data_IF_174742508586
#
_entry.id   IF_174742508586
#
_cell.length_a   1.000
_cell.length_b   1.000
_cell.length_c   1.000
_cell.angle_alpha   90.00
_cell.angle_beta   90.00
_cell.angle_gamma   90.00
#
_symmetry.space_group_name_H-M   'P 1'
#
loop_
_entity.id
_entity.type
_entity.pdbx_description
1 polymer ?
#
# COMPACT_ATOMS: atom_id res chain seq x y z
N UNK A 1 -3.44 -10.27 -14.05
CA UNK A 1 -4.19 -9.37 -13.47
C UNK A 1 -4.53 -9.67 -12.27
N UNK A 2 -4.47 -8.85 -11.06
CA UNK A 2 -4.89 -8.38 -9.52
C UNK A 2 -6.25 -8.53 -9.26
N UNK A 3 -7.38 -9.13 -9.04
CA UNK A 3 -8.65 -9.33 -8.80
C UNK A 3 -8.78 -9.45 -7.45
N UNK A 4 -9.51 -7.98 -7.09
CA UNK A 4 -10.26 -8.49 -5.44
C UNK A 4 -11.84 -7.67 -6.32
N UNK A 5 -12.81 -8.97 -6.77
CA UNK A 5 -14.02 -8.94 -7.88
C UNK A 5 -15.19 -8.85 -6.66
N UNK A 6 -16.35 -8.92 -7.24
CA UNK A 6 -17.47 -9.24 -5.96
C UNK A 6 -17.63 -10.69 -5.46
N UNK A 7 -16.99 -11.67 -6.17
CA UNK A 7 -17.43 -13.14 -5.72
C UNK A 7 -16.24 -13.26 -4.44
N UNK A 8 -15.81 -12.26 -4.00
CA UNK A 8 -14.88 -12.22 -3.08
C UNK A 8 -15.62 -11.28 -1.62
N UNK A 9 -16.72 -10.83 -1.73
CA UNK A 9 -17.38 -9.99 -1.10
C UNK A 9 -18.63 -10.32 -1.12
N UNK A 10 -19.43 -11.44 -0.80
CA UNK A 10 -20.73 -12.46 -1.53
C UNK A 10 -20.34 -13.46 -0.19
N UNK A 11 -21.93 -13.92 -0.23
CA UNK A 11 -22.00 -15.48 0.61
C UNK A 11 -21.57 -15.61 1.47
N UNK A 12 -21.74 -14.82 2.19
CA UNK A 12 -21.04 -14.91 3.98
C UNK A 12 -19.49 -14.97 4.23
N UNK A 13 -18.87 -14.73 3.12
CA UNK A 13 -17.15 -14.33 2.83
C UNK A 13 -17.09 -12.86 3.41
N UNK A 14 -17.55 -11.80 3.66
CA UNK A 14 -17.72 -10.58 4.18
C UNK A 14 -17.48 -9.55 3.63
N UNK A 15 -17.30 -8.43 3.46
CA UNK A 15 -16.74 -7.66 2.50
C UNK A 15 -14.72 -7.63 3.15
N UNK A 16 -14.09 -6.87 2.34
CA UNK A 16 -12.79 -7.14 2.55
C UNK A 16 -12.40 -6.37 3.77
N UNK A 17 -12.89 -5.50 4.55
CA UNK A 17 -12.72 -4.82 5.67
C UNK A 17 -12.94 -5.49 7.02
N UNK A 18 -13.83 -6.30 6.86
CA UNK A 18 -14.50 -7.64 7.88
C UNK A 18 -13.37 -8.59 7.90
N UNK A 19 -12.81 -8.78 7.20
CA UNK A 19 -12.00 -10.45 6.84
C UNK A 19 -10.35 -10.37 7.66
N UNK A 20 -10.39 -9.21 7.65
CA UNK A 20 -8.97 -8.24 9.00
C UNK A 20 -9.48 -9.01 10.48
N UNK A 21 -8.36 -9.32 11.06
CA UNK A 21 -8.91 -9.14 12.64
C UNK A 21 -8.08 -7.90 13.55
N UNK A 22 -8.52 -7.72 14.72
CA UNK A 22 -8.45 -6.38 15.23
C UNK A 22 -9.39 -5.78 15.30
N UNK A 23 -9.59 -4.18 15.98
CA UNK A 23 -10.28 -3.43 16.36
C UNK A 23 -10.70 -2.51 15.08
N UNK A 24 -11.15 -1.67 14.58
CA UNK A 24 -11.57 -1.27 13.63
C UNK A 24 -11.01 -0.41 13.07
N UNK A 25 -10.04 -0.03 13.32
CA UNK A 25 -9.16 0.95 13.12
C UNK A 25 -7.85 0.25 12.73
N UNK A 26 -7.09 -0.87 13.18
CA UNK A 26 -6.73 -1.96 12.62
C UNK A 26 -6.98 -2.75 11.28
N UNK A 27 -8.73 -3.25 11.14
CA UNK A 27 -8.78 -3.00 10.34
C UNK A 27 -8.99 -2.31 9.00
N UNK A 28 -9.15 -1.43 9.22
CA UNK A 28 -9.13 -0.15 8.09
C UNK A 28 -7.59 0.05 8.13
N UNK A 29 -7.31 -0.24 8.89
CA UNK A 29 -5.34 0.05 8.26
C UNK A 29 -4.57 -0.87 7.86
N UNK A 30 -5.11 -1.94 7.88
CA UNK A 30 -4.58 -3.29 7.32
C UNK A 30 -5.12 -3.66 5.83
N UNK A 31 -6.81 -2.76 5.30
CA UNK A 31 -7.76 -2.97 4.40
C UNK A 31 -5.87 -1.78 3.79
N UNK A 32 -6.16 -0.34 4.41
CA UNK A 32 -5.43 0.62 3.40
C UNK A 32 -3.98 0.07 2.94
N UNK A 33 -3.01 -0.84 3.73
CA UNK A 33 -1.74 -1.21 3.48
C UNK A 33 -2.16 -2.60 2.58
N UNK A 34 -3.44 -3.36 2.59
CA UNK A 34 -3.81 -4.09 1.56
C UNK A 34 -3.23 -3.56 -0.09
N UNK A 35 -4.08 -2.54 -0.30
CA UNK A 35 -4.53 -1.64 -1.57
C UNK A 35 -2.97 -1.08 -1.57
N UNK A 36 -2.10 -0.30 -0.95
CA UNK A 36 -0.82 0.04 -1.11
C UNK A 36 0.16 -1.44 -1.43
N UNK A 37 -0.23 -2.10 -0.92
CA UNK A 37 0.66 -3.19 -1.68
C UNK A 37 0.35 -3.61 -2.79
N UNK A 38 -1.14 -3.94 -3.27
CA UNK A 38 -1.74 -4.31 -4.43
C UNK A 38 -1.73 -3.57 -5.26
N UNK A 39 -1.33 -2.33 -5.56
CA UNK A 39 -1.01 -1.08 -6.11
C UNK A 39 0.31 -1.54 -6.71
N UNK A 40 1.46 -1.67 -6.04
CA UNK A 40 2.74 -1.81 -5.93
C UNK A 40 3.02 -2.94 -6.47
N UNK A 41 2.25 -4.31 -6.16
CA UNK A 41 2.64 -5.21 -6.66
C UNK A 41 2.57 -5.66 -8.45
N UNK A 42 3.59 -6.46 -8.94
CA UNK A 42 3.31 -6.34 -10.52
C UNK A 42 1.60 -6.74 -11.04
N UNK A 43 1.40 -6.32 -11.84
CA UNK A 43 -0.30 -6.52 -12.64
C UNK A 43 -0.90 -5.51 -12.79
N UNK A 44 -1.91 -5.84 -13.69
CA UNK A 44 -3.17 -4.91 -13.53
C UNK A 44 -4.00 -4.56 -12.40
N UNK A 45 -4.75 -3.96 -11.76
CA UNK A 45 -5.27 -3.84 -10.54
C UNK A 45 -6.96 -4.26 -11.24
N UNK A 46 -7.92 -4.65 -10.16
CA UNK A 46 -9.25 -4.58 -10.09
C UNK A 46 -10.12 -4.71 -9.03
N UNK A 47 -10.74 -3.16 -8.62
CA UNK A 47 -11.54 -3.47 -6.67
C UNK A 47 -12.59 -3.51 -7.28
N UNK A 48 -13.72 -4.32 -6.66
CA UNK A 48 -15.20 -4.58 -7.24
C UNK A 48 -15.63 -2.95 -6.03
N UNK A 49 -17.03 -2.33 -6.66
CA UNK A 49 -17.60 -1.73 -6.15
C UNK A 49 -17.89 -1.57 -4.70
N UNK A 50 -17.82 -0.68 -3.61
CA UNK A 50 -17.71 -0.62 -2.47
C UNK A 50 -16.72 -1.06 -1.45
N UNK A 51 -15.77 -1.29 -2.23
CA UNK A 51 -14.16 -1.63 -1.65
C UNK A 51 -13.51 -0.18 -1.49
N UNK A 52 -13.63 0.85 -2.88
CA UNK A 52 -13.23 1.72 -2.29
C UNK A 52 -13.32 2.85 -1.63
N UNK A 53 -14.57 2.67 -0.68
CA UNK A 53 -15.23 3.35 0.91
C UNK A 53 -14.96 2.48 2.12
N UNK A 54 -14.62 1.19 1.85
CA UNK A 54 -14.69 -0.07 2.65
C UNK A 54 -16.52 -0.28 3.58
N UNK A 55 -16.94 -0.59 2.60
CA UNK A 55 -18.16 -0.93 2.95
C UNK A 55 -18.59 -2.33 3.36
N UNK A 56 -19.24 -1.80 4.76
CA UNK A 56 -19.39 -3.01 6.35
C UNK A 56 -20.15 -4.09 5.20
N UNK A 57 -21.39 -3.95 4.92
CA UNK A 57 -22.30 -5.33 4.60
C UNK A 57 -21.38 -6.30 2.73
N UNK A 58 -21.73 -7.40 3.28
CA UNK A 58 -21.69 -7.82 1.91
C UNK A 58 -22.36 -6.92 1.28
N UNK A 59 -22.03 -7.20 -0.29
CA UNK A 59 -22.66 -6.79 -1.55
C UNK A 59 -23.90 -7.54 -1.64
N UNK A 60 -24.92 -6.23 -2.14
CA UNK A 60 -26.57 -7.24 -2.43
C UNK A 60 -26.82 -6.48 -3.55
N UNK A 61 -27.03 -6.72 -4.19
CA UNK A 61 -27.74 -6.11 -5.73
C UNK A 61 -29.49 -5.38 -5.59
N UNK A 62 -29.74 -5.90 -4.58
CA UNK A 62 -31.06 -5.35 -4.23
C UNK A 62 -31.54 -4.32 -3.48
N UNK A 63 -30.38 -4.21 -2.59
CA UNK A 63 -29.86 -2.37 -1.81
C UNK A 63 -29.43 -1.70 -2.19
N UNK A 64 -28.31 -2.44 -3.55
CA UNK A 64 -27.50 -1.41 -3.66
C UNK A 64 -26.18 -0.80 -2.82
N UNK A 65 -25.41 -0.21 -3.54
CA UNK A 65 -24.33 0.14 -2.14
C UNK A 65 -24.43 0.73 -0.98
N UNK A 66 -23.98 1.04 -0.45
CA UNK A 66 -24.24 1.62 1.28
C UNK A 66 -23.66 3.10 1.25
N UNK A 67 -23.54 4.28 0.47
CA UNK A 67 -23.23 5.35 -0.07
C UNK A 67 -23.63 6.30 1.70
N UNK A 68 -24.62 5.89 2.33
CA UNK A 68 -24.26 6.73 3.07
C UNK A 68 -23.04 6.72 4.46
N UNK A 69 -22.19 5.60 3.97
CA UNK A 69 -21.27 5.42 4.70
C UNK A 69 -19.93 6.80 4.39
N UNK A 70 -20.32 7.10 3.20
CA UNK A 70 -19.43 7.90 2.74
C UNK A 70 -19.54 9.53 3.46
N UNK A 71 -20.20 9.80 4.22
CA UNK A 71 -20.36 10.54 5.08
C UNK A 71 -19.65 10.47 6.38
N UNK A 72 -19.05 9.78 7.00
CA UNK A 72 -17.86 9.35 7.66
C UNK A 72 -16.70 9.06 7.64
N UNK A 73 -16.10 10.06 8.41
CA UNK A 73 -14.65 10.15 8.12
C UNK A 73 -13.48 9.01 7.93
N UNK A 74 -14.08 7.96 8.27
CA UNK A 74 -13.17 6.38 8.32
C UNK A 74 -13.52 5.67 6.84
N UNK A 75 -14.50 5.84 5.97
CA UNK A 75 -14.58 5.55 5.30
C UNK A 75 -14.42 6.54 4.11
N UNK A 76 -14.24 8.23 4.03
CA UNK A 76 -13.59 9.23 3.61
C UNK A 76 -12.70 8.94 3.36
N UNK A 77 -11.53 8.47 4.56
CA UNK A 77 -10.15 8.13 4.52
C UNK A 77 -9.42 7.00 3.58
N UNK A 78 -10.39 5.98 3.25
CA UNK A 78 -10.54 4.85 2.21
C UNK A 78 -10.37 5.35 0.95
N UNK A 79 -11.35 6.00 0.90
CA UNK A 79 -11.73 6.75 -0.79
C UNK A 79 -10.26 7.99 -1.25
N UNK A 80 -10.27 8.55 -0.12
CA UNK A 80 -9.26 9.35 -0.73
C UNK A 80 -7.92 8.67 -0.45
N UNK A 81 -7.71 7.63 -0.15
CA UNK A 81 -6.41 6.84 -0.23
C UNK A 81 -6.34 6.11 -2.06
N UNK A 82 -7.48 5.44 -2.15
CA UNK A 82 -8.05 5.05 -3.85
C UNK A 82 -8.12 5.95 -5.10
N UNK A 83 -7.85 7.19 -4.25
CA UNK A 83 -7.71 8.39 -5.22
C UNK A 83 -6.42 8.72 -5.25
N UNK A 84 -5.70 8.56 -3.96
CA UNK A 84 -3.82 9.06 -4.15
C UNK A 84 -3.35 7.98 -4.97
N UNK A 85 -3.95 6.50 -4.73
CA UNK A 85 -3.21 5.86 -4.81
C UNK A 85 -3.29 5.61 -6.48
N UNK A 86 -5.09 5.93 -7.32
CA UNK A 86 -4.28 5.88 -8.49
C UNK A 86 -3.92 7.10 -9.37
N UNK A 87 -3.87 8.27 -8.75
CA UNK A 87 -3.13 9.08 -9.31
C UNK A 87 -1.60 8.74 -9.31
N UNK A 88 -1.25 8.17 -8.04
CA UNK A 88 0.64 8.26 -8.34
C UNK A 88 0.25 7.00 -9.21
N UNK A 89 -0.28 5.81 -9.07
CA UNK A 89 -0.45 4.79 -9.93
C UNK A 89 0.11 5.10 -11.36
N UNK A 90 -0.84 6.10 -12.22
CA UNK A 90 -1.00 6.77 -13.47
C UNK A 90 0.66 7.65 -13.59
N UNK A 91 1.34 8.06 -12.45
CA UNK A 91 2.04 9.07 -12.66
C UNK A 91 3.60 8.54 -12.22
N UNK A 92 3.66 7.43 -12.46
CA UNK A 92 4.41 6.36 -11.77
C UNK A 92 5.06 5.12 -12.69
N UNK A 93 5.73 5.34 -14.14
CA UNK A 93 5.45 4.21 -14.90
C UNK A 93 6.38 2.87 -14.34
N UNK A 94 6.85 2.85 -13.79
CA UNK A 94 7.55 2.02 -13.13
C UNK A 94 6.35 0.59 -12.35
N UNK A 95 5.52 1.40 -11.85
CA UNK A 95 4.16 1.08 -11.15
C UNK A 95 3.11 -0.05 -12.20
N UNK A 96 3.44 0.30 -14.03
CA UNK A 96 2.56 -0.57 -14.38
C UNK A 96 3.85 -0.95 -16.04
N UNK A 97 4.91 -0.06 -16.35
CA UNK A 97 5.00 -0.30 -17.65
C UNK A 97 5.66 -2.06 -17.84
N UNK A 98 6.20 -2.05 -17.00
CA UNK A 98 7.21 -3.63 -17.08
C UNK A 98 6.22 -4.77 -16.07
N UNK A 99 4.91 -4.99 -16.05
CA UNK A 99 4.16 -5.44 -15.12
C UNK A 99 4.10 -7.31 -15.86
N UNK A 100 4.88 -7.18 -16.58
CA UNK A 100 4.84 -8.70 -17.75
C UNK A 100 6.22 -9.18 -17.45
N UNK A 101 7.55 -8.22 -17.13
CA UNK A 101 8.89 -8.72 -17.14
C UNK A 101 9.17 -8.81 -15.64
N UNK A 102 9.89 -10.15 -15.80
CA UNK A 102 10.80 -9.99 -14.33
C UNK A 102 12.10 -8.38 -14.13
N UNK A 103 12.10 -8.21 -14.99
CA UNK A 103 13.10 -6.85 -14.78
C UNK A 103 12.01 -5.38 -14.04
N UNK A 104 10.71 -5.83 -14.24
CA UNK A 104 10.06 -4.77 -13.73
C UNK A 104 10.32 -5.11 -12.23
N UNK A 105 10.97 -5.92 -11.17
CA UNK A 105 10.33 -6.13 -9.80
C UNK A 105 11.82 -6.65 -9.45
N UNK A 106 11.85 -6.46 -8.08
CA UNK A 106 13.32 -6.76 -7.70
C UNK A 106 12.93 -6.60 -6.11
N UNK A 107 13.02 -7.90 -4.93
CA UNK A 107 13.19 -8.28 -3.76
C UNK A 107 13.91 -7.53 -3.17
N UNK A 108 13.21 -6.68 -2.10
CA UNK A 108 14.43 -6.14 -1.21
C UNK A 108 14.63 -6.66 -0.03
N UNK A 109 13.47 -7.18 0.48
CA UNK A 109 13.21 -7.95 1.76
C UNK A 109 12.42 -8.73 1.54
N UNK A 110 12.48 -10.08 1.30
CA UNK A 110 11.75 -11.24 1.19
C UNK A 110 11.52 -12.17 2.21
N UNK A 111 12.16 -12.16 3.14
CA UNK A 111 12.41 -12.84 4.10
C UNK A 111 12.14 -12.61 5.28
N UNK A 112 11.55 -11.59 6.17
CA UNK A 112 11.49 -10.64 7.28
C UNK A 112 10.24 -11.58 7.99
N UNK A 113 9.96 -12.37 8.24
CA UNK A 113 8.75 -13.07 8.89
C UNK A 113 8.62 -12.37 9.98
N UNK A 114 9.71 -12.26 11.04
CA UNK A 114 9.72 -12.05 12.31
C UNK A 114 8.95 -10.49 12.55
N UNK A 115 9.82 -9.60 11.31
CA UNK A 115 9.50 -8.31 11.64
C UNK A 115 7.69 -7.94 10.80
N UNK A 116 7.10 -9.23 10.12
CA UNK A 116 6.30 -9.02 9.17
C UNK A 116 6.21 -7.93 8.23
N UNK A 117 7.36 -7.85 7.43
CA UNK A 117 8.11 -6.67 6.40
C UNK A 117 7.91 -7.60 5.24
N UNK A 118 7.38 -6.21 4.36
CA UNK A 118 7.98 -6.77 2.77
C UNK A 118 8.33 -5.72 2.19
N UNK A 119 10.06 -5.88 1.20
CA UNK A 119 9.84 -4.46 0.60
C UNK A 119 10.10 -5.52 -0.79
N UNK A 120 10.39 -4.43 -2.04
CA UNK A 120 10.73 -4.81 -3.42
C UNK A 120 10.46 -3.22 -3.86
N UNK A 121 11.50 -3.39 -5.04
CA UNK A 121 11.80 -2.31 -6.11
C UNK A 121 11.05 -2.68 -7.44
N UNK A 122 9.80 -1.35 -7.52
CA UNK A 122 9.71 -1.66 -9.28
C UNK A 122 10.53 -1.03 -10.23
N UNK A 123 10.44 -0.95 -11.26
CA UNK A 123 11.27 -0.54 -12.15
C UNK A 123 10.48 -0.42 -13.53
N UNK A 124 10.78 0.91 -14.51
CA UNK A 124 10.66 1.44 -15.49
C UNK A 124 10.96 1.08 -16.74
N UNK A 125 10.90 1.47 -17.89
CA UNK A 125 11.87 1.14 -19.27
C UNK A 125 13.13 2.07 -18.96
N UNK A 126 13.02 3.07 -18.48
CA UNK A 126 14.04 4.22 -17.69
C UNK A 126 15.37 3.49 -16.85
N UNK A 127 14.85 2.51 -16.32
CA UNK A 127 15.14 1.89 -14.93
C UNK A 127 15.02 2.80 -13.72
N UNK A 128 14.36 3.53 -13.53
CA UNK A 128 13.73 4.57 -12.20
C UNK A 128 13.25 3.31 -11.60
N UNK A 129 13.60 3.41 -10.60
CA UNK A 129 12.33 3.04 -9.27
C UNK A 129 11.72 3.79 -8.19
N UNK A 130 10.67 2.85 -8.23
CA UNK A 130 10.06 2.97 -6.90
C UNK A 130 10.09 2.24 -5.99
N UNK A 131 10.06 2.03 -4.88
CA UNK A 131 10.41 1.66 -3.28
C UNK A 131 8.98 1.31 -2.69
N UNK A 132 8.46 0.06 -2.68
CA UNK A 132 7.43 -0.32 -1.68
C UNK A 132 7.76 -1.21 -0.56
N UNK A 133 6.91 -0.48 0.79
CA UNK A 133 7.37 -0.70 1.88
C UNK A 133 6.26 -1.40 2.60
N UNK A 134 6.08 -2.51 3.18
CA UNK A 134 4.57 -2.91 3.90
C UNK A 134 4.91 -3.59 4.86
N UNK A 135 4.22 -3.27 6.11
CA UNK A 135 3.96 -3.67 7.86
C UNK A 135 2.94 -4.31 7.58
N UNK A 136 2.82 -5.70 7.93
CA UNK A 136 1.31 -6.17 7.91
C UNK A 136 1.13 -6.61 9.54
N UNK A 137 2.09 -5.85 10.75
CA UNK A 137 2.29 -6.10 11.51
C UNK A 137 1.92 -4.56 12.65
N UNK A 138 0.76 -5.18 13.37
CA UNK A 138 0.13 -3.49 14.31
C UNK A 138 1.45 -3.40 15.37
N UNK A 139 2.32 -3.63 14.94
CA UNK A 139 3.90 -2.98 15.61
C UNK A 139 4.58 -2.49 15.00
N UNK A 140 5.06 -0.76 14.62
CA UNK A 140 5.52 0.03 14.71
C UNK A 140 7.14 -0.28 14.13
N UNK A 141 8.11 -0.22 13.42
CA UNK A 141 9.11 -0.53 13.58
C UNK A 141 10.17 1.15 13.37
N UNK A 142 11.04 1.30 14.93
CA UNK A 142 11.08 3.06 14.26
C UNK A 142 12.66 3.11 13.79
N UNK A 143 13.16 2.03 14.11
CA UNK A 143 14.92 2.05 13.22
C UNK A 143 14.92 0.72 12.36
N UNK A 144 14.15 0.42 11.28
CA UNK A 144 14.20 -0.62 9.93
C UNK A 144 15.14 -0.25 9.25
N UNK A 145 16.28 -0.90 9.19
CA UNK A 145 17.04 -1.06 8.10
C UNK A 145 16.59 -1.23 6.98
N UNK A 146 16.36 -0.57 6.05
CA UNK A 146 15.97 -1.10 4.90
C UNK A 146 16.75 -0.82 3.28
N UNK A 147 17.09 -1.83 2.88
CA UNK A 147 17.85 -1.74 1.63
C UNK A 147 17.33 -0.89 0.56
N UNK A 148 17.43 0.05 -0.12
CA UNK A 148 17.89 0.91 -1.53
C UNK A 148 18.14 0.06 -2.88
N UNK A 149 17.66 0.29 -3.82
CA UNK A 149 18.08 -0.44 -4.94
C UNK A 149 19.32 0.53 -5.47
N UNK A 150 19.30 1.69 -5.11
CA UNK A 150 20.62 2.79 -6.29
C UNK A 150 20.51 4.43 -5.06
N UNK A 151 21.68 5.04 -5.25
CA UNK A 151 21.60 5.94 -4.47
C UNK A 151 21.04 6.99 -5.09
N UNK A 152 21.11 8.14 -4.27
CA UNK A 152 20.07 9.30 -4.56
C UNK A 152 19.55 9.41 -3.19
N UNK A 153 18.85 10.97 -3.26
CA UNK A 153 17.38 11.42 -2.33
C UNK A 153 16.01 10.46 -2.60
N UNK A 154 15.80 9.92 -1.66
CA UNK A 154 14.44 9.06 -2.14
C UNK A 154 13.35 10.05 -0.72
N UNK A 155 12.07 10.29 -1.56
CA UNK A 155 11.18 10.80 -0.77
C UNK A 155 9.65 10.00 -0.79
N UNK A 156 8.71 10.16 0.15
CA UNK A 156 7.91 10.07 0.17
C UNK A 156 7.01 9.96 -0.50
N UNK A 157 6.40 9.08 -1.13
CA UNK A 157 5.24 9.71 -2.28
C UNK A 157 4.15 9.47 -1.79
N UNK A 158 3.66 8.01 -1.09
CA UNK A 158 2.38 7.61 -1.01
C UNK A 158 3.38 6.88 0.80
N UNK A 159 2.00 7.18 2.30
CA UNK A 159 1.74 6.47 3.07
C UNK A 159 0.83 6.36 3.76
N UNK A 160 0.10 5.06 3.77
CA UNK A 160 -1.21 4.60 4.07
C UNK A 160 -1.85 5.08 5.13
N UNK A 161 -0.62 5.58 6.67
CA UNK A 161 -0.79 5.74 7.53
C UNK A 161 -0.79 7.42 7.71
N UNK A 162 -1.08 8.20 6.99
CA UNK A 162 -0.93 9.28 6.74
C UNK A 162 -2.41 9.46 7.58
N UNK A 163 -2.43 10.90 8.53
CA UNK A 163 -4.15 10.94 9.13
C UNK A 163 -4.90 11.36 8.10
N UNK A 164 -4.75 11.87 6.58
CA UNK A 164 -5.30 12.64 5.73
C UNK A 164 -6.27 10.89 5.52
N UNK A 165 -5.57 9.91 5.74
CA UNK A 165 -6.34 8.45 4.77
C UNK A 165 -6.84 7.81 7.11
N UNK A 166 -6.76 8.10 7.76
CA UNK A 166 -6.92 7.85 8.73
C UNK A 166 -6.23 6.44 9.76
N UNK A 167 -4.86 7.04 9.42
CA UNK A 167 -3.94 6.54 10.24
C UNK A 167 -3.11 7.13 11.71
N UNK A 168 -2.35 6.35 11.97
CA UNK A 168 -1.25 7.15 13.09
C UNK A 168 -0.47 8.67 12.64
N UNK A 169 -0.02 8.53 11.68
CA UNK A 169 0.90 9.81 11.39
C UNK A 169 2.38 9.69 11.30
N UNK A 170 2.67 8.36 11.96
CA UNK A 170 4.21 7.98 11.45
C UNK A 170 4.74 8.25 9.80
N UNK A 171 5.75 9.02 9.84
CA UNK A 171 6.61 9.64 8.57
C UNK A 171 7.99 9.64 8.73
N UNK A 172 8.11 9.54 7.50
CA UNK A 172 9.62 9.87 7.56
C UNK A 172 10.11 11.00 6.60
N UNK A 173 11.16 11.68 6.61
CA UNK A 173 11.75 12.71 5.86
C UNK A 173 12.77 12.40 4.63
N UNK A 174 13.10 13.09 3.66
CA UNK A 174 14.10 12.53 2.66
C UNK A 174 15.36 11.44 3.01
N UNK A 175 15.29 11.09 2.50
CA UNK A 175 16.28 9.76 2.65
C UNK A 175 17.04 9.57 1.69
N UNK A 176 18.46 10.25 1.96
CA UNK A 176 20.24 10.26 1.12
C UNK A 176 20.43 8.70 1.53
N UNK A 177 21.08 8.07 0.15
CA UNK A 177 21.47 6.91 -0.05
C UNK A 177 22.51 7.41 -0.50
N UNK A 178 23.73 7.15 -0.03
CA UNK A 178 25.46 7.79 -0.77
C UNK A 178 25.94 6.54 -1.22
N UNK A 179 26.98 7.00 -2.30
CA UNK A 179 27.38 5.44 -2.78
C UNK A 179 28.85 5.53 -1.79
N UNK A 180 29.28 4.50 -0.49
CA UNK A 180 30.03 4.53 -0.20
C UNK A 180 30.19 3.26 0.99
N UNK A 181 29.71 2.03 0.59
CA UNK A 181 29.40 0.96 1.44
C UNK A 181 28.39 -0.22 1.24
N UNK A 182 27.09 0.14 1.78
CA UNK A 182 25.91 -0.36 1.44
C UNK A 182 24.75 1.08 1.51
N UNK A 183 23.64 0.16 0.01
CA UNK A 183 22.26 1.18 -0.14
C UNK A 183 21.44 0.98 1.22
N UNK A 184 21.60 1.36 2.18
CA UNK A 184 20.47 0.78 3.23
C UNK A 184 20.34 2.64 4.09
N UNK A 185 19.15 2.39 4.86
CA UNK A 185 18.84 3.50 5.22
C UNK A 185 18.12 2.91 6.38
N UNK A 186 18.18 3.34 7.55
CA UNK A 186 17.36 3.12 8.56
C UNK A 186 15.80 4.64 8.26
N UNK A 187 14.62 3.73 8.45
CA UNK A 187 13.60 4.39 8.46
C UNK A 187 12.57 4.07 9.41
N UNK A 188 11.32 4.64 9.76
CA UNK A 188 10.22 4.28 10.15
C UNK A 188 9.72 3.58 9.42
N UNK A 189 8.79 2.48 9.69
CA UNK A 189 7.81 1.90 9.09
C UNK A 189 6.27 2.01 10.10
N UNK A 190 5.56 2.91 9.55
CA UNK A 190 4.43 2.77 10.49
C UNK A 190 3.68 1.29 10.95
N UNK A 191 2.45 1.42 11.58
CA UNK A 191 1.56 0.00 12.14
C UNK A 191 0.75 -0.74 10.86
N UNK A 192 0.75 -1.69 10.25
CA UNK A 192 -0.03 -2.00 9.66
C UNK A 192 -0.12 -0.89 8.41
N UNK A 193 0.89 -0.69 7.79
CA UNK A 193 1.21 0.16 6.18
C UNK A 193 1.33 0.01 5.29
N UNK A 194 1.50 0.65 4.02
CA UNK A 194 2.18 0.70 2.87
C UNK A 194 2.92 1.96 2.64
N UNK A 195 4.00 2.13 2.87
CA UNK A 195 4.87 3.06 2.41
C UNK A 195 5.44 3.02 0.73
N UNK A 196 5.65 4.12 -0.07
CA UNK A 196 6.46 4.22 -1.45
C UNK A 196 7.00 5.06 -1.03
N UNK A 197 8.39 5.14 -1.78
CA UNK A 197 9.51 6.29 -1.87
C UNK A 197 9.78 6.12 -3.28
N UNK A 198 10.06 7.45 -3.96
CA UNK A 198 10.38 7.52 -5.45
C UNK A 198 11.70 8.21 -4.94
N UNK A 199 12.90 8.25 -5.93
CA UNK A 199 13.91 8.98 -6.23
C UNK A 199 13.57 10.46 -6.99
N UNK A 200 14.18 11.49 -5.84
CA UNK A 200 13.87 12.95 -6.22
C UNK A 200 15.12 12.94 -7.63
#
# INVERSE_FOLDING_TARGET
MLPLSHDEVVHGKGQLVNKFPGDRWQKLATLRALYGYMWAHPGKKLLFMGGEFAQNDEWSEGEGLQWYLTEFDEHKGVQKLIAALNAEYINTPALWEKDSSAEGFTWLVNSDGAANVLAFARWDEAANPLVCVTNFSPMPHERYLLPFPTTGTWSQVLNTDDLAFGGSGVTNPPISINDGGHLIAQIAIPPLATIWFKRA
#
